data_IF_560154604812
#
_entry.id   IF_560154604812
#
_cell.length_a   1.000
_cell.length_b   1.000
_cell.length_c   1.000
_cell.angle_alpha   90.00
_cell.angle_beta   90.00
_cell.angle_gamma   90.00
#
_symmetry.space_group_name_H-M   'P 1'
#
loop_
_entity.id
_entity.type
_entity.pdbx_description
1 polymer ?
#
# COMPACT_ATOMS: atom_id res chain seq x y z
N UNK A 1 13.40 18.04 44.19
CA UNK A 1 11.26 17.33 43.33
C UNK A 1 11.05 18.17 42.56
N UNK A 2 10.51 18.13 41.73
CA UNK A 2 9.21 18.03 40.36
C UNK A 2 10.24 18.46 39.24
N UNK A 3 10.53 17.61 38.49
CA UNK A 3 10.59 17.34 36.50
C UNK A 3 9.35 16.94 36.17
N UNK A 4 8.84 17.31 36.04
CA UNK A 4 6.96 17.52 35.47
C UNK A 4 6.81 17.75 34.07
N UNK A 5 7.11 17.15 33.10
CA UNK A 5 7.18 17.84 31.66
C UNK A 5 8.01 16.98 30.51
N UNK A 6 7.38 15.58 30.55
CA UNK A 6 7.87 14.79 29.45
C UNK A 6 7.09 13.59 29.27
N UNK A 7 5.88 13.63 29.33
CA UNK A 7 5.03 12.07 29.85
C UNK A 7 3.84 12.32 29.09
N UNK A 8 3.36 13.65 28.18
CA UNK A 8 2.28 13.64 27.15
C UNK A 8 2.79 13.42 25.65
N UNK A 9 3.54 13.67 25.31
CA UNK A 9 3.97 13.64 23.58
C UNK A 9 3.65 12.17 22.92
N UNK A 10 4.42 11.01 24.01
CA UNK A 10 4.58 9.88 24.03
C UNK A 10 3.08 8.94 23.39
N UNK A 11 1.68 9.08 24.16
CA UNK A 11 0.44 8.99 23.63
C UNK A 11 0.00 8.87 22.00
N UNK A 12 0.89 10.45 21.52
CA UNK A 12 -0.07 10.73 19.94
C UNK A 12 0.72 10.00 18.79
N UNK A 13 1.89 8.56 19.04
CA UNK A 13 2.50 7.93 18.18
C UNK A 13 2.09 6.40 18.17
N UNK A 14 1.15 6.18 19.72
CA UNK A 14 0.53 4.71 19.44
C UNK A 14 -0.78 4.78 18.61
N UNK A 15 -1.92 6.11 18.54
CA UNK A 15 -2.78 6.17 17.47
C UNK A 15 -2.32 5.69 16.14
N UNK A 16 -1.01 6.00 15.36
CA UNK A 16 -1.29 5.29 14.08
C UNK A 16 -0.92 4.09 14.08
N UNK A 17 -0.60 3.47 15.03
CA UNK A 17 -0.80 1.88 14.79
C UNK A 17 -2.18 1.12 15.23
N UNK A 18 -3.47 1.95 14.62
CA UNK A 18 -4.71 1.44 14.50
C UNK A 18 -5.19 1.46 12.96
N UNK A 19 -4.11 2.05 12.24
CA UNK A 19 -5.03 2.20 10.58
C UNK A 19 -4.48 0.71 10.31
N UNK A 20 -5.42 -0.16 9.96
CA UNK A 20 -5.14 -1.31 8.95
C UNK A 20 -4.52 -1.27 8.12
N UNK A 21 -2.99 -1.59 7.65
CA UNK A 21 -2.14 -1.38 6.52
C UNK A 21 -2.97 -1.58 5.38
N UNK A 22 -2.86 -0.58 4.49
CA UNK A 22 -3.21 -0.57 3.25
C UNK A 22 -3.58 -1.64 2.54
N UNK A 23 -4.42 -1.88 2.12
CA UNK A 23 -4.24 -3.47 1.00
C UNK A 23 -3.55 -2.99 -0.18
N UNK A 24 -3.11 -4.51 -0.54
CA UNK A 24 -2.40 -4.23 -1.70
C UNK A 24 -2.98 -3.44 -2.71
N UNK A 25 -4.32 -3.52 -3.29
CA UNK A 25 -5.39 -3.07 -4.18
C UNK A 25 -4.91 -1.78 -4.10
N UNK A 26 -5.04 -0.53 -2.70
CA UNK A 26 -4.60 0.41 -2.97
C UNK A 26 -3.13 0.83 -3.07
N UNK A 27 -2.56 0.11 -2.63
CA UNK A 27 -0.96 0.29 -3.04
C UNK A 27 -0.47 -0.03 -4.35
N UNK A 28 -0.96 -0.94 -4.77
CA UNK A 28 -1.00 -1.18 -6.45
C UNK A 28 -1.85 -0.11 -7.37
N UNK A 29 -2.45 0.25 -7.17
CA UNK A 29 -3.60 1.07 -7.77
C UNK A 29 -3.25 2.46 -7.61
N UNK A 30 -2.32 2.83 -6.55
CA UNK A 30 -1.93 4.18 -6.14
C UNK A 30 -0.37 4.60 -7.00
N UNK A 31 0.22 3.11 -6.71
CA UNK A 31 1.30 2.96 -7.75
C UNK A 31 1.37 3.19 -9.26
N UNK A 32 0.21 2.68 -9.76
CA UNK A 32 0.11 2.16 -11.18
C UNK A 32 -0.10 4.48 -11.88
N UNK A 33 -1.01 5.09 -10.69
CA UNK A 33 -1.86 6.57 -11.34
C UNK A 33 -0.63 7.74 -11.11
N UNK A 34 0.14 6.88 -10.05
CA UNK A 34 1.33 7.66 -9.62
C UNK A 34 2.61 7.85 -10.66
N UNK A 35 2.75 6.41 -11.34
CA UNK A 35 3.88 6.46 -12.68
C UNK A 35 3.34 6.79 -13.70
N UNK A 36 1.86 6.88 -14.20
CA UNK A 36 1.09 6.73 -15.10
C UNK A 36 0.21 7.73 -14.76
N UNK A 37 -0.08 9.20 -14.63
CA UNK A 37 -1.11 10.01 -14.10
C UNK A 37 -2.48 9.88 -15.28
N UNK A 38 -2.27 9.46 -16.55
CA UNK A 38 -3.00 9.22 -17.16
C UNK A 38 -3.54 7.95 -17.66
N UNK A 39 -3.81 7.15 -16.41
CA UNK A 39 -3.75 5.40 -16.38
C UNK A 39 -5.62 6.03 -15.69
N UNK A 40 -6.42 4.87 -15.64
CA UNK A 40 -7.47 4.93 -14.58
C UNK A 40 -7.34 3.41 -14.22
N UNK A 41 -7.44 3.18 -13.11
CA UNK A 41 -7.10 1.90 -12.02
C UNK A 41 -8.23 2.12 -11.19
N UNK A 42 -9.21 0.50 -11.84
CA UNK A 42 -10.32 0.09 -10.97
C UNK A 42 -10.23 -1.13 -10.53
N UNK A 43 -11.10 -1.05 -8.95
CA UNK A 43 -10.78 -2.42 -8.42
C UNK A 43 -12.05 -3.17 -8.32
N UNK A 44 -12.59 -4.12 -9.82
CA UNK A 44 -14.17 -4.74 -9.46
C UNK A 44 -13.89 -5.37 -8.23
N UNK A 45 -13.04 -5.94 -7.94
CA UNK A 45 -13.14 -6.79 -7.03
C UNK A 45 -11.96 -7.05 -5.57
N UNK A 46 -11.71 -7.50 -4.62
CA UNK A 46 -10.50 -7.39 -3.77
C UNK A 46 -9.66 -8.65 -4.34
N UNK A 47 -8.46 -8.02 -4.59
CA UNK A 47 -7.34 -8.41 -4.70
C UNK A 47 -7.18 -8.37 -7.06
N UNK A 48 -8.23 -7.93 -7.50
CA UNK A 48 -7.74 -7.59 -8.74
C UNK A 48 -8.16 -6.60 -9.17
N UNK A 49 -7.65 -5.42 -9.87
CA UNK A 49 -7.44 -4.25 -10.39
C UNK A 49 -7.51 -4.37 -12.41
N UNK A 50 -8.29 -3.43 -12.88
CA UNK A 50 -8.45 -3.05 -14.08
C UNK A 50 -8.35 -2.03 -14.39
N UNK A 51 -6.81 -1.45 -15.48
CA UNK A 51 -5.34 -0.67 -15.97
C UNK A 51 -6.62 -0.39 -17.14
N UNK A 52 -7.46 0.95 -17.55
CA UNK A 52 -7.26 1.33 -18.45
C UNK A 52 -6.52 2.10 -18.95
N UNK A 53 -6.03 2.09 -20.15
CA UNK A 53 -5.03 2.81 -20.49
C UNK A 53 -4.83 3.71 -21.94
N UNK A 54 -5.03 5.44 -22.42
CA UNK A 54 -5.55 5.52 -23.29
C UNK A 54 -4.66 4.99 -24.89
N UNK A 55 -5.83 4.60 -25.87
CA UNK A 55 -5.44 3.72 -26.69
C UNK A 55 -5.35 2.80 -26.77
N UNK A 56 -5.08 1.74 -25.64
CA UNK A 56 -5.29 0.40 -25.38
C UNK A 56 -5.99 0.09 -24.64
N UNK A 57 -6.83 -1.46 -25.22
CA UNK A 57 -7.66 -2.48 -24.44
C UNK A 57 -7.25 -2.41 -22.58
N UNK A 58 -8.35 -2.55 -21.95
CA UNK A 58 -8.64 -2.66 -20.54
C UNK A 58 -7.92 -4.02 -19.87
N UNK A 59 -6.74 -3.64 -19.19
CA UNK A 59 -6.11 -4.71 -18.77
C UNK A 59 -6.69 -5.28 -17.36
N UNK A 60 -6.46 -6.68 -17.32
CA UNK A 60 -6.43 -7.06 -15.47
C UNK A 60 -5.26 -7.60 -14.85
N UNK A 61 -5.32 -7.53 -13.81
CA UNK A 61 -4.04 -7.47 -12.90
C UNK A 61 -4.46 -7.88 -12.01
N UNK A 62 -4.12 -9.36 -11.55
CA UNK A 62 -4.19 -9.83 -10.33
C UNK A 62 -3.19 -9.53 -9.07
N UNK A 63 -3.61 -8.89 -8.30
CA UNK A 63 -2.92 -8.22 -7.13
C UNK A 63 -2.08 -9.10 -6.07
N UNK A 64 -2.63 -10.86 -5.95
CA UNK A 64 -1.60 -12.06 -5.07
C UNK A 64 -0.38 -12.13 -5.93
N UNK A 65 -0.48 -12.56 -7.41
CA UNK A 65 1.02 -12.96 -7.42
C UNK A 65 2.18 -11.80 -7.33
N UNK A 66 1.67 -10.41 -7.52
CA UNK A 66 2.16 -9.07 -6.99
C UNK A 66 2.66 -8.78 -5.91
N UNK A 67 1.84 -9.18 -4.81
CA UNK A 67 2.22 -8.96 -3.74
C UNK A 67 2.62 -9.97 -2.78
N UNK A 68 2.95 -11.12 -3.27
CA UNK A 68 3.76 -12.44 -2.99
C UNK A 68 5.35 -11.97 -3.72
N UNK A 69 5.70 -11.20 -4.66
CA UNK A 69 6.26 -11.53 -5.47
C UNK A 69 7.33 -10.21 -4.30
N UNK A 70 6.74 -8.92 -3.79
CA UNK A 70 6.98 -7.90 -3.20
C UNK A 70 6.96 -8.20 -1.71
N UNK A 71 6.40 -9.31 -1.30
CA UNK A 71 6.86 -10.18 0.19
C UNK A 71 7.59 -10.87 0.40
N UNK A 72 8.32 -11.19 -0.84
CA UNK A 72 9.74 -12.40 -0.85
C UNK A 72 10.61 -11.27 -0.97
N UNK A 73 10.44 -10.10 -1.01
CA UNK A 73 12.18 -8.92 -1.20
C UNK A 73 11.93 -9.11 0.19
N UNK A 74 10.81 -8.81 1.32
CA UNK A 74 11.32 -8.76 2.24
C UNK A 74 11.70 -9.96 3.28
N UNK A 75 11.23 -10.41 2.85
CA UNK A 75 11.84 -12.40 3.32
C UNK A 75 13.05 -12.25 3.05
N UNK A 76 13.54 -12.04 2.13
CA UNK A 76 15.81 -11.95 1.97
C UNK A 76 16.06 -10.86 2.88
N UNK A 77 15.43 -10.01 3.49
CA UNK A 77 16.51 -8.97 4.37
C UNK A 77 16.27 -9.25 5.85
N UNK A 78 15.37 -10.27 5.94
CA UNK A 78 15.25 -10.74 7.82
C UNK A 78 15.84 -12.08 8.00
N UNK A 79 16.89 -12.43 7.26
CA UNK A 79 17.65 -13.93 6.87
C UNK A 79 19.37 -13.17 7.39
N UNK A 80 19.59 -12.37 8.31
CA UNK A 80 20.71 -11.79 8.20
C UNK A 80 20.57 -12.11 10.36
#
# INVERSE_FOLDING_TARGET
>A
MKTGGLLLASLALLAACGQSPPSWDVLLSGKITGQYPNYTVTVPAPGQLTVERPGMPPKNVEVAPISQHCLRGAKNLFTI
#
